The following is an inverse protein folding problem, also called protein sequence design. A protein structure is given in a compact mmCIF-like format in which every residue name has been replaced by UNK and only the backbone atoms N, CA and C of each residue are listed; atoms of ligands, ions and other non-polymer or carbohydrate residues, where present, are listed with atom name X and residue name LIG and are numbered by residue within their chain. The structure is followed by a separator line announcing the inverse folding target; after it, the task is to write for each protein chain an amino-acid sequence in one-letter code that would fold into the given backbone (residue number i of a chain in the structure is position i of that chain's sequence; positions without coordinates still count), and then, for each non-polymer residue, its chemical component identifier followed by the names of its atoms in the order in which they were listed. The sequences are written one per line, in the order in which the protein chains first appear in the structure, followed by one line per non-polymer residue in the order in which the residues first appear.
data_IF_506645516446
#
_entry.id   IF_506645516446
#
_cell.length_a   1.000
_cell.length_b   1.000
_cell.length_c   1.000
_cell.angle_alpha   90.00
_cell.angle_beta   90.00
_cell.angle_gamma   90.00
#
_symmetry.space_group_name_H-M   'P 1'
#
loop_
_entity.id
_entity.type
_entity.pdbx_description
1 polymer ?
#
# COMPACT_ATOMS: atom_id res chain seq x y z
N UNK A 1 -11.97 -28.93 6.54
CA UNK A 1 -13.12 -28.24 7.30
C UNK A 1 -13.20 -29.43 7.78
N UNK A 2 -13.62 -28.85 9.83
CA UNK A 2 -14.15 -29.30 10.59
C UNK A 2 -15.38 -29.24 10.20
N UNK A 3 -16.38 -30.84 10.53
CA UNK A 3 -17.41 -30.72 10.17
C UNK A 3 -18.28 -29.42 11.49
N UNK A 4 -19.18 -28.56 10.62
CA UNK A 4 -19.66 -28.00 11.58
C UNK A 4 -20.80 -27.99 12.43
N UNK A 5 -21.23 -30.10 12.75
CA UNK A 5 -21.71 -31.03 13.24
C UNK A 5 -22.84 -30.98 12.29
N UNK A 6 -23.86 -31.98 12.57
CA UNK A 6 -24.73 -31.80 12.17
C UNK A 6 -26.03 -32.39 13.35
N UNK A 7 -27.30 -32.79 13.29
CA UNK A 7 -28.24 -32.82 14.34
C UNK A 7 -28.30 -34.07 13.98
N UNK A 8 -28.22 -34.71 15.57
CA UNK A 8 -27.70 -36.25 16.02
C UNK A 8 -29.73 -36.45 16.62
N UNK A 9 -30.10 -37.38 15.29
CA UNK A 9 -31.29 -37.76 15.02
C UNK A 9 -31.83 -39.16 15.78
N UNK A 10 -32.40 -39.48 16.71
CA UNK A 10 -32.97 -40.23 17.64
C UNK A 10 -34.27 -41.07 17.24
N UNK A 11 -34.21 -41.81 16.10
CA UNK A 11 -35.64 -42.67 15.58
C UNK A 11 -36.21 -44.26 16.73
N UNK A 12 -37.35 -44.30 16.58
CA UNK A 12 -37.55 -45.49 17.18
C UNK A 12 -37.97 -46.78 15.97
N UNK A 13 -37.34 -46.28 15.13
CA UNK A 13 -37.35 -47.51 13.62
C UNK A 13 -38.47 -47.23 12.77
N UNK A 14 -39.76 -46.78 12.88
CA UNK A 14 -40.38 -46.30 11.90
C UNK A 14 -40.65 -45.06 11.09
N UNK A 15 -39.44 -43.80 11.89
CA UNK A 15 -39.41 -42.85 11.38
C UNK A 15 -38.96 -42.46 9.55
N UNK A 16 -39.07 -41.65 8.89
CA UNK A 16 -39.05 -41.47 7.41
C UNK A 16 -38.20 -40.13 7.66
N UNK A 17 -37.45 -40.16 8.34
CA UNK A 17 -36.31 -38.43 8.34
C UNK A 17 -35.64 -38.06 7.53
N UNK A 18 -36.04 -36.82 7.04
CA UNK A 18 -35.55 -35.88 6.09
C UNK A 18 -34.83 -34.37 6.52
N UNK A 19 -34.06 -34.21 6.08
CA UNK A 19 -33.02 -33.66 6.90
C UNK A 19 -32.38 -32.20 6.01
N UNK A 20 -32.79 -30.92 6.06
CA UNK A 20 -32.09 -30.08 5.39
C UNK A 20 -31.96 -28.89 5.75
N UNK A 21 -30.85 -27.95 5.34
CA UNK A 21 -30.73 -26.31 5.90
C UNK A 21 -30.47 -25.34 5.30
N UNK A 22 -30.54 -23.88 5.29
CA UNK A 22 -30.77 -22.77 4.72
C UNK A 22 -29.66 -22.22 5.40
N UNK A 23 -28.19 -21.78 4.76
CA UNK A 23 -27.59 -20.65 5.22
C UNK A 23 -27.70 -19.15 4.73
N UNK A 24 -27.35 -18.69 6.01
CA UNK A 24 -27.54 -17.05 5.70
C UNK A 24 -25.58 -16.40 6.56
N UNK A 25 -25.10 -15.99 5.38
CA UNK A 25 -23.69 -15.24 6.48
C UNK A 25 -24.07 -14.17 5.98
N UNK A 26 -23.35 -13.70 7.81
CA UNK A 26 -23.31 -12.56 8.11
C UNK A 26 -21.66 -11.64 7.62
N UNK A 27 -21.31 -11.11 7.04
CA UNK A 27 -19.35 -10.39 7.28
C UNK A 27 -19.57 -9.22 8.41
N UNK A 28 -18.31 -8.97 8.74
CA UNK A 28 -18.22 -8.49 9.30
C UNK A 28 -19.03 -8.30 10.37
N UNK A 29 -18.25 -9.36 11.74
CA UNK A 29 -18.72 -10.14 13.00
C UNK A 29 -17.77 -9.63 13.78
N UNK A 30 -18.16 -8.97 14.66
CA UNK A 30 -17.25 -8.71 16.03
C UNK A 30 -17.00 -10.19 16.61
N UNK A 31 -15.10 -10.11 16.26
CA UNK A 31 -14.56 -11.51 16.94
C UNK A 31 -14.62 -12.68 15.76
N UNK A 32 -15.15 -12.41 14.78
CA UNK A 32 -15.08 -13.48 13.66
C UNK A 32 -14.94 -12.63 12.17
N UNK A 33 -14.16 -13.66 11.31
CA UNK A 33 -14.56 -13.48 9.89
C UNK A 33 -15.39 -12.78 9.17
N UNK A 34 -16.49 -14.20 9.72
CA UNK A 34 -17.89 -14.07 9.28
C UNK A 34 -18.55 -14.82 10.22
N UNK A 35 -20.09 -14.61 10.38
CA UNK A 35 -20.90 -15.78 10.71
C UNK A 35 -21.97 -15.98 9.56
N UNK A 36 -21.96 -17.75 10.07
CA UNK A 36 -23.04 -18.24 9.20
C UNK A 36 -24.58 -18.45 10.56
N UNK A 37 -25.22 -18.09 10.13
CA UNK A 37 -26.71 -19.22 10.60
C UNK A 37 -27.51 -19.85 10.01
N UNK A 38 -27.15 -21.46 10.49
CA UNK A 38 -27.58 -22.46 9.76
C UNK A 38 -29.11 -22.79 10.59
N UNK A 39 -30.06 -22.64 9.80
CA UNK A 39 -31.47 -22.76 9.89
C UNK A 39 -31.59 -24.14 9.56
N UNK A 40 -31.84 -25.51 10.25
CA UNK A 40 -31.55 -26.66 10.17
C UNK A 40 -33.27 -26.87 10.25
N UNK A 41 -34.07 -27.66 8.82
CA UNK A 41 -35.27 -27.84 9.32
C UNK A 41 -35.17 -29.95 9.09
N UNK A 42 -36.19 -30.14 9.79
CA UNK A 42 -36.01 -31.87 10.13
C UNK A 42 -37.77 -32.22 9.73
N UNK A 43 -37.94 -33.13 8.65
CA UNK A 43 -39.58 -33.81 8.83
C UNK A 43 -39.50 -34.72 8.93
N UNK A 44 -40.53 -35.57 10.44
CA UNK A 44 -40.33 -37.00 9.74
C UNK A 44 -41.64 -37.13 9.15
N UNK A 45 -41.46 -37.58 8.20
CA UNK A 45 -42.59 -37.74 6.94
C UNK A 45 -43.85 -38.77 7.25
N UNK A 46 -43.69 -39.51 8.47
CA UNK A 46 -44.19 -40.66 8.99
C UNK A 46 -45.73 -39.89 10.05
N UNK A 47 -44.88 -38.66 10.45
CA UNK A 47 -45.69 -37.82 11.38
C UNK A 47 -46.01 -36.46 10.77
N UNK A 48 -45.63 -36.68 9.48
CA UNK A 48 -46.01 -34.81 9.49
C UNK A 48 -47.55 -34.78 9.22
N UNK A 49 -47.74 -33.64 9.44
CA UNK A 49 -49.28 -32.74 9.16
C UNK A 49 -48.93 -31.67 8.81
N UNK A 50 -49.43 -31.46 7.30
CA UNK A 50 -49.58 -29.86 6.77
C UNK A 50 -49.42 -28.95 7.66
N UNK A 51 -51.23 -28.93 8.27
CA UNK A 51 -52.02 -27.89 8.98
C UNK A 51 -51.32 -27.94 10.36
N UNK A 52 -50.84 -28.73 10.77
CA UNK A 52 -50.57 -28.50 12.33
C UNK A 52 -48.59 -28.00 12.36
N UNK A 53 -47.82 -28.61 11.62
CA UNK A 53 -46.52 -28.35 11.28
C UNK A 53 -46.07 -29.58 12.40
N UNK A 54 -46.75 -30.66 12.91
CA UNK A 54 -46.96 -31.88 13.85
C UNK A 54 -45.18 -32.97 12.70
N UNK A 55 -44.71 -33.31 13.44
CA UNK A 55 -43.60 -33.85 12.50
C UNK A 55 -42.27 -33.24 12.06
N UNK A 56 -42.71 -31.97 12.51
CA UNK A 56 -42.05 -30.71 11.49
C UNK A 56 -40.66 -30.24 13.00
N UNK A 57 -39.65 -29.70 12.81
CA UNK A 57 -38.45 -29.16 13.97
C UNK A 57 -37.31 -28.30 13.11
N UNK A 58 -37.37 -27.12 13.70
CA UNK A 58 -36.08 -26.13 13.31
C UNK A 58 -34.91 -25.97 14.10
N UNK A 59 -34.29 -25.79 14.01
CA UNK A 59 -32.70 -24.97 14.92
C UNK A 59 -31.99 -24.39 14.17
N UNK A 60 -31.73 -23.56 15.01
CA UNK A 60 -30.68 -22.28 14.50
C UNK A 60 -29.42 -22.58 14.76
N UNK A 61 -28.33 -22.80 13.88
CA UNK A 61 -26.90 -23.72 14.90
C UNK A 61 -26.40 -21.91 13.96
N UNK A 62 -25.69 -21.17 15.07
CA UNK A 62 -24.51 -19.92 14.68
C UNK A 62 -23.73 -20.68 14.69
N UNK A 63 -22.32 -20.11 13.45
CA UNK A 63 -21.18 -20.84 13.44
C UNK A 63 -20.89 -19.63 12.70
N UNK A 64 -19.29 -19.35 13.87
CA UNK A 64 -18.69 -18.27 13.59
C UNK A 64 -17.26 -18.94 13.26
N UNK A 65 -16.86 -18.51 11.83
CA UNK A 65 -15.46 -18.53 11.23
C UNK A 65 -14.66 -17.52 11.78
N UNK A 66 -13.44 -18.00 12.79
CA UNK A 66 -12.16 -17.57 12.62
C UNK A 66 -11.17 -17.23 11.90
N UNK A 67 -10.13 -16.45 11.53
CA UNK A 67 -8.84 -16.57 11.03
C UNK A 67 -7.86 -16.11 11.89
N UNK A 68 -6.84 -16.27 11.98
CA UNK A 68 -5.62 -15.86 12.98
C UNK A 68 -4.44 -14.90 12.26
N UNK A 69 -4.24 -15.26 11.22
CA UNK A 69 -3.34 -15.50 10.06
C UNK A 69 -3.77 -14.05 9.55
N UNK A 70 -3.05 -13.15 9.92
CA UNK A 70 -3.37 -11.52 9.14
C UNK A 70 -2.64 -11.81 7.58
N UNK A 71 -2.81 -11.10 6.68
CA UNK A 71 -2.75 -10.65 5.50
C UNK A 71 -0.92 -10.61 4.95
N UNK A 72 -0.48 -11.40 4.07
CA UNK A 72 0.55 -11.23 4.09
C UNK A 72 1.25 -10.73 3.12
N UNK A 73 2.36 -9.69 3.04
CA UNK A 73 2.85 -8.64 2.00
C UNK A 73 4.32 -9.95 1.16
N UNK A 74 3.72 -9.87 -0.09
CA UNK A 74 5.04 -10.83 -1.15
C UNK A 74 6.12 -9.71 -1.23
N UNK A 75 5.87 -8.78 -1.64
CA UNK A 75 7.20 -8.07 -1.54
C UNK A 75 7.47 -6.80 -0.67
N UNK A 76 7.61 -7.17 0.81
CA UNK A 76 7.65 -5.94 1.80
C UNK A 76 9.50 -6.18 1.16
N UNK A 77 10.12 -4.60 1.11
CA UNK A 77 11.64 -4.54 0.87
C UNK A 77 12.23 -4.89 2.17
N UNK A 78 13.15 -5.40 2.12
CA UNK A 78 13.92 -5.58 3.20
C UNK A 78 15.84 -4.39 3.13
N UNK A 79 15.81 -4.07 1.79
CA UNK A 79 16.83 -3.43 2.13
C UNK A 79 16.27 -1.58 2.00
N UNK A 80 16.72 -0.72 2.31
CA UNK A 80 16.27 0.80 2.04
C UNK A 80 16.30 1.13 0.49
N UNK A 81 15.01 1.69 0.10
CA UNK A 81 14.30 2.11 -0.88
C UNK A 81 15.16 3.59 -1.34
N UNK A 82 15.68 3.33 -2.27
CA UNK A 82 16.24 5.06 -2.86
C UNK A 82 15.39 4.95 -4.29
N UNK A 83 15.05 6.42 -4.29
CA UNK A 83 13.97 6.82 -5.38
C UNK A 83 14.82 8.00 -5.95
N UNK A 84 14.99 8.24 -7.15
CA UNK A 84 15.73 9.14 -7.81
C UNK A 84 14.47 10.40 -8.55
N UNK A 85 14.92 11.01 -8.57
CA UNK A 85 14.96 12.24 -9.59
C UNK A 85 15.40 12.59 -10.38
N UNK A 86 14.54 12.45 -11.99
CA UNK A 86 15.62 12.23 -13.02
C UNK A 86 15.12 13.08 -13.87
N UNK A 87 14.93 14.05 -14.99
CA UNK A 87 14.70 14.69 -16.05
C UNK A 87 13.87 14.37 -16.60
N UNK A 88 13.46 13.03 -16.65
CA UNK A 88 12.07 12.11 -17.05
C UNK A 88 10.97 11.84 -16.00
N UNK A 89 11.70 12.29 -14.86
CA UNK A 89 10.28 11.76 -13.61
C UNK A 89 10.75 10.33 -13.85
N UNK A 90 10.07 10.06 -12.26
CA UNK A 90 10.93 8.30 -11.93
C UNK A 90 9.46 7.76 -12.15
N UNK A 91 10.28 6.67 -13.12
CA UNK A 91 9.05 5.68 -13.44
C UNK A 91 9.30 4.38 -12.72
N UNK A 92 8.58 4.57 -11.89
CA UNK A 92 8.45 3.19 -10.74
C UNK A 92 8.04 2.34 -11.60
N UNK A 93 7.94 0.57 -11.85
CA UNK A 93 7.61 -0.23 -12.78
C UNK A 93 6.04 -0.41 -13.12
N UNK A 94 5.41 0.46 -12.49
CA UNK A 94 3.94 -0.15 -12.50
C UNK A 94 3.32 0.95 -13.06
N UNK A 95 4.30 2.20 -12.99
CA UNK A 95 3.22 3.36 -13.49
C UNK A 95 3.95 4.28 -14.48
N UNK A 96 3.30 4.99 -15.60
CA UNK A 96 4.21 5.65 -16.46
C UNK A 96 3.93 7.21 -16.46
N UNK A 97 3.49 7.58 -15.15
CA UNK A 97 2.91 8.62 -15.11
C UNK A 97 4.69 9.57 -14.99
N UNK A 98 4.61 10.78 -16.07
CA UNK A 98 5.65 11.18 -15.81
C UNK A 98 6.03 12.37 -14.86
N UNK A 99 7.31 12.49 -14.10
CA UNK A 99 7.45 13.67 -13.39
C UNK A 99 6.86 14.78 -13.99
N UNK A 100 6.16 15.59 -12.88
CA UNK A 100 6.26 17.15 -13.70
C UNK A 100 7.03 18.01 -13.96
N UNK A 101 7.75 18.00 -14.69
CA UNK A 101 8.82 18.43 -15.63
C UNK A 101 8.73 20.20 -15.53
N UNK A 102 10.09 19.94 -16.01
CA UNK A 102 10.57 22.12 -16.07
C UNK A 102 9.18 23.13 -16.67
N UNK A 103 8.50 22.50 -17.67
CA UNK A 103 7.04 22.64 -18.38
C UNK A 103 5.81 23.19 -17.88
N UNK A 104 6.14 22.88 -15.81
CA UNK A 104 4.84 23.00 -15.63
C UNK A 104 5.41 24.17 -14.64
N UNK A 105 4.91 25.59 -15.50
CA UNK A 105 5.12 26.85 -14.01
C UNK A 105 4.83 26.34 -12.49
N UNK A 106 4.13 26.08 -12.51
CA UNK A 106 3.70 25.35 -10.84
C UNK A 106 4.45 24.10 -10.07
N UNK A 107 5.15 23.25 -10.58
CA UNK A 107 6.21 22.74 -10.35
C UNK A 107 6.75 23.02 -9.17
N UNK A 108 6.67 22.38 -8.16
CA UNK A 108 8.13 22.77 -7.45
C UNK A 108 9.16 22.35 -7.82
N UNK A 109 10.07 22.52 -7.78
CA UNK A 109 11.55 22.37 -8.45
C UNK A 109 12.00 20.81 -7.96
N UNK A 110 11.90 20.65 -7.17
CA UNK A 110 12.51 19.25 -6.02
C UNK A 110 11.07 18.04 -5.87
N UNK A 111 10.16 18.38 -6.44
CA UNK A 111 8.89 17.66 -6.36
C UNK A 111 8.90 16.14 -7.13
N UNK A 112 8.39 15.03 -6.70
CA UNK A 112 8.54 14.02 -7.13
C UNK A 112 6.86 13.06 -7.20
N UNK A 113 6.35 12.99 -8.51
CA UNK A 113 5.30 11.85 -8.13
C UNK A 113 5.39 10.39 -8.29
N UNK A 114 5.03 9.55 -7.21
CA UNK A 114 5.66 8.39 -6.96
C UNK A 114 4.85 7.59 -6.91
N UNK A 115 4.38 6.23 -7.23
CA UNK A 115 3.28 5.51 -6.99
C UNK A 115 3.85 4.53 -5.99
N UNK A 116 3.50 3.92 -4.91
CA UNK A 116 3.91 2.43 -4.42
C UNK A 116 2.82 1.87 -4.18
N UNK A 117 3.56 0.30 -4.34
CA UNK A 117 3.03 -0.72 -4.82
C UNK A 117 2.83 -1.65 -3.99
N UNK A 118 2.17 -2.30 -3.51
CA UNK A 118 2.15 -3.92 -2.90
C UNK A 118 1.31 -4.89 -3.30
N UNK A 119 1.64 -6.18 -3.10
CA UNK A 119 1.23 -7.16 -3.48
C UNK A 119 0.60 -7.88 -1.93
N UNK A 120 -0.39 -8.24 -2.09
CA UNK A 120 -0.69 -8.59 -0.25
C UNK A 120 -1.59 -10.06 -0.61
N UNK A 121 -1.01 -11.13 -0.08
CA UNK A 121 -1.96 -12.52 0.01
C UNK A 121 -2.89 -12.65 1.15
N UNK A 122 -4.15 -12.75 0.92
CA UNK A 122 -4.87 -13.44 1.48
C UNK A 122 -5.71 -14.15 1.25
N UNK A 123 -7.06 -15.14 2.34
CA UNK A 123 -7.17 -16.53 1.84
C UNK A 123 -8.75 -16.39 2.54
N UNK A 124 -8.98 -15.73 3.27
CA UNK A 124 -10.14 -16.09 4.16
C UNK A 124 -11.29 -14.55 3.82
N UNK A 125 -10.49 -13.11 3.47
CA UNK A 125 -11.34 -12.23 3.45
C UNK A 125 -11.33 -11.99 1.92
N UNK A 126 -12.71 -11.62 1.53
CA UNK A 126 -12.86 -11.24 0.04
C UNK A 126 -11.86 -9.86 -0.33
N UNK A 127 -12.17 -8.71 1.04
CA UNK A 127 -11.62 -7.24 1.05
C UNK A 127 -10.61 -7.36 2.38
N UNK A 128 -9.57 -6.74 1.87
CA UNK A 128 -8.23 -6.14 2.93
C UNK A 128 -8.56 -4.52 3.01
N UNK A 129 -7.89 -3.79 4.28
CA UNK A 129 -7.90 -2.76 4.40
C UNK A 129 -6.40 -2.29 5.12
N UNK A 130 -5.91 -1.34 3.81
CA UNK A 130 -4.67 -0.70 4.35
C UNK A 130 -4.43 0.98 4.45
N UNK A 131 -3.52 1.01 5.21
CA UNK A 131 -3.42 2.72 5.49
C UNK A 131 -1.73 2.87 5.35
N UNK A 132 -1.08 3.97 4.51
CA UNK A 132 0.23 4.65 4.48
C UNK A 132 0.51 5.77 5.22
N UNK A 133 1.94 5.13 5.83
CA UNK A 133 2.23 6.19 6.69
C UNK A 133 3.72 6.26 6.77
N UNK A 134 4.41 7.30 6.70
CA UNK A 134 5.72 8.10 6.68
C UNK A 134 5.89 8.63 8.07
N UNK A 135 6.85 8.43 8.81
CA UNK A 135 8.20 8.90 9.45
C UNK A 135 8.92 9.60 9.01
N UNK A 136 8.86 11.10 8.77
CA UNK A 136 10.25 11.71 9.09
C UNK A 136 11.23 11.50 9.81
N UNK A 137 12.73 11.41 8.80
CA UNK A 137 13.69 11.71 9.66
C UNK A 137 14.02 12.28 10.58
N UNK A 138 13.56 13.55 10.27
CA UNK A 138 13.71 15.25 11.24
C UNK A 138 12.76 15.14 12.39
N UNK A 139 11.39 14.65 12.02
CA UNK A 139 10.01 14.68 12.47
C UNK A 139 9.56 13.83 13.83
N UNK A 140 8.90 14.35 14.70
CA UNK A 140 8.82 13.56 15.21
C UNK A 140 7.13 12.54 15.50
N UNK A 141 6.44 13.05 14.78
CA UNK A 141 5.47 12.86 13.91
C UNK A 141 5.08 11.86 13.05
N UNK A 142 4.00 10.76 12.13
CA UNK A 142 3.46 10.69 10.94
C UNK A 142 2.86 11.59 10.20
N UNK A 143 3.22 11.19 9.00
CA UNK A 143 2.67 12.09 8.36
C UNK A 143 1.38 11.10 7.37
N UNK A 144 0.17 10.97 7.48
CA UNK A 144 -0.56 10.15 6.90
C UNK A 144 -0.50 10.33 5.50
N UNK A 145 -0.16 9.14 4.63
CA UNK A 145 0.11 9.73 3.41
C UNK A 145 -0.91 9.33 2.83
N UNK A 146 -1.97 7.82 3.03
CA UNK A 146 -2.89 7.15 2.66
C UNK A 146 -3.96 6.70 4.08
N UNK A 147 -5.26 6.94 4.32
CA UNK A 147 -5.77 7.03 5.32
C UNK A 147 -6.60 5.35 4.73
N UNK A 148 -7.23 4.84 5.74
CA UNK A 148 -7.79 3.46 5.73
C UNK A 148 -8.44 3.07 4.47
N UNK A 149 -8.14 2.36 3.65
CA UNK A 149 -8.53 2.23 2.30
C UNK A 149 -8.91 1.35 1.34
N UNK A 150 -9.60 0.50 1.81
CA UNK A 150 -10.65 -0.78 1.20
C UNK A 150 -9.62 -1.22 -0.58
N UNK A 151 -9.29 -2.85 -0.70
CA UNK A 151 -8.99 -3.35 -1.47
C UNK A 151 -9.27 -4.58 -1.75
N UNK A 152 -10.07 -5.47 -2.64
CA UNK A 152 -10.43 -6.04 -3.18
C UNK A 152 -9.95 -7.14 -3.53
N UNK A 153 -9.80 -8.89 -2.79
CA UNK A 153 -8.88 -9.54 -3.24
C UNK A 153 -9.20 -10.40 -4.79
N UNK A 154 -8.33 -11.04 -5.33
CA UNK A 154 -8.76 -11.40 -6.66
C UNK A 154 -9.03 -12.50 -6.85
N UNK A 155 -9.34 -13.57 -7.76
CA UNK A 155 -9.28 -14.88 -8.09
C UNK A 155 -8.66 -15.67 -7.21
N UNK A 156 -7.00 -15.42 -7.24
CA UNK A 156 -5.95 -16.19 -6.31
C UNK A 156 -5.71 -15.68 -5.01
N UNK A 157 -6.77 -14.90 -4.55
CA UNK A 157 -6.56 -14.36 -3.21
C UNK A 157 -5.50 -13.57 -3.33
N UNK A 158 -5.22 -12.40 -3.95
CA UNK A 158 -4.20 -11.45 -3.97
C UNK A 158 -5.22 -9.93 -3.88
N UNK A 159 -4.60 -8.84 -3.74
CA UNK A 159 -5.38 -7.58 -3.57
C UNK A 159 -3.82 -7.27 -3.90
N UNK A 160 -3.57 -5.85 -4.82
CA UNK A 160 -2.84 -4.87 -5.54
C UNK A 160 -3.43 -3.87 -4.43
N UNK A 161 -2.32 -3.29 -4.05
CA UNK A 161 -2.01 -1.87 -2.53
C UNK A 161 -1.42 -0.99 -3.42
N UNK A 162 -2.21 0.06 -3.96
CA UNK A 162 -1.48 1.11 -4.76
C UNK A 162 -1.97 2.84 -3.98
N UNK A 163 -0.68 3.31 -3.66
CA UNK A 163 -0.27 4.39 -3.58
C UNK A 163 -0.04 6.03 -4.48
N UNK A 164 -0.52 6.84 -4.63
CA UNK A 164 -0.71 7.55 -5.57
C UNK A 164 -0.14 8.97 -4.95
N UNK A 165 1.00 9.56 -4.72
CA UNK A 165 1.50 10.77 -4.21
C UNK A 165 2.60 11.51 -4.90
N UNK A 166 2.76 12.66 -4.25
CA UNK A 166 3.88 13.53 -4.48
C UNK A 166 4.36 13.86 -3.45
N UNK A 167 5.70 13.70 -3.49
CA UNK A 167 6.65 13.63 -2.10
C UNK A 167 7.53 14.95 -1.68
N UNK A 168 7.39 15.68 -2.98
CA UNK A 168 7.84 17.25 -2.92
C UNK A 168 8.25 17.59 -1.06
N UNK A 169 7.39 17.19 -0.19
CA UNK A 169 7.62 17.98 1.64
C UNK A 169 8.56 17.32 1.87
N UNK A 170 8.51 15.71 1.27
CA UNK A 170 9.72 14.70 2.03
C UNK A 170 11.24 15.34 1.46
N UNK A 171 11.11 15.45 0.06
CA UNK A 171 12.66 15.87 -0.29
C UNK A 171 13.37 17.17 0.29
N UNK A 172 13.09 17.80 0.94
CA UNK A 172 13.69 19.10 1.30
C UNK A 172 14.39 18.88 2.27
N UNK A 173 15.19 17.37 2.42
CA UNK A 173 15.73 17.54 3.69
C UNK A 173 17.88 17.29 2.69
N UNK A 174 17.47 17.34 2.01
CA UNK A 174 19.23 16.99 1.14
C UNK A 174 19.53 18.35 0.45
N UNK A 175 18.49 19.61 0.66
CA UNK A 175 18.83 20.95 0.16
C UNK A 175 19.90 21.54 0.59
N UNK A 176 20.00 20.92 1.82
CA UNK A 176 21.35 21.98 3.15
C UNK A 176 22.72 21.56 2.58
N UNK A 177 22.92 20.92 1.46
CA UNK A 177 24.20 20.67 1.21
C UNK A 177 25.27 19.79 2.14
N UNK A 178 24.61 19.26 2.85
CA UNK A 178 25.15 18.16 4.29
C UNK A 178 26.07 16.98 3.00
N UNK A 179 27.46 16.85 2.96
CA UNK A 179 27.97 15.42 2.60
C UNK A 179 27.35 14.52 3.39
N UNK A 180 26.98 13.18 1.79
CA UNK A 180 26.68 11.79 2.05
C UNK A 180 28.08 11.45 3.08
N UNK A 181 28.20 11.11 4.36
CA UNK A 181 29.23 10.86 4.95
C UNK A 181 29.17 9.44 4.88
N UNK A 182 28.37 8.77 4.74
CA UNK A 182 28.19 7.26 5.25
C UNK A 182 27.42 6.26 4.48
N UNK A 183 27.78 5.71 3.51
CA UNK A 183 26.01 4.91 2.73
C UNK A 183 25.63 4.30 3.79
N UNK A 184 25.94 4.08 5.01
CA UNK A 184 25.36 2.98 6.00
C UNK A 184 24.53 3.79 7.02
N UNK A 185 24.90 5.21 7.56
CA UNK A 185 24.22 5.97 7.93
C UNK A 185 22.51 6.25 7.48
N UNK A 186 21.39 5.62 8.34
CA UNK A 186 20.57 5.56 7.57
C UNK A 186 19.92 6.82 8.27
N UNK A 187 20.08 7.21 9.13
CA UNK A 187 19.76 9.07 9.55
C UNK A 187 18.86 9.37 8.70
N UNK A 188 19.06 9.75 7.62
CA UNK A 188 18.68 10.89 6.60
C UNK A 188 17.62 9.57 5.73
N UNK A 189 17.26 8.96 6.11
CA UNK A 189 15.73 8.17 5.45
C UNK A 189 14.44 8.30 6.60
N UNK A 190 13.91 8.61 5.17
CA UNK A 190 12.43 8.50 6.11
C UNK A 190 11.93 7.45 6.51
N UNK A 191 10.82 6.84 7.05
CA UNK A 191 10.36 5.04 7.08
C UNK A 191 8.72 5.21 7.24
N UNK A 192 8.24 4.36 5.96
CA UNK A 192 7.60 3.60 5.61
C UNK A 192 6.40 2.98 6.30
N UNK A 193 5.72 2.91 6.42
CA UNK A 193 4.94 1.77 7.49
C UNK A 193 3.61 2.00 6.55
N UNK A 194 3.47 0.41 6.03
CA UNK A 194 1.66 0.14 5.95
C UNK A 194 1.46 -1.13 6.28
N UNK A 195 0.16 -0.89 7.01
CA UNK A 195 -0.61 -1.19 7.61
C UNK A 195 -1.97 -1.92 6.77
N UNK A 196 -1.90 -3.21 6.84
CA UNK A 196 -3.20 -3.49 6.41
C UNK A 196 -3.71 -5.03 7.37
N UNK A 197 -5.03 -4.63 7.04
CA UNK A 197 -6.01 -5.38 7.89
C UNK A 197 -7.04 -6.34 7.45
N UNK A 198 -7.25 -7.54 7.60
CA UNK A 198 -8.40 -8.33 6.70
C UNK A 198 -9.34 -7.99 7.30
N UNK A 199 -10.60 -8.60 6.93
CA UNK A 199 -12.20 -8.67 7.15
C UNK A 199 -12.71 -8.97 8.38
N UNK A 200 -10.90 -10.17 9.08
CA UNK A 200 -11.56 -11.05 10.53
C UNK A 200 -10.79 -9.94 11.40
N UNK A 201 -10.16 -8.82 11.40
CA UNK A 201 -9.40 -7.85 12.33
C UNK A 201 -7.94 -8.51 12.80
N UNK A 202 -7.28 -9.07 11.68
CA UNK A 202 -5.87 -10.01 11.84
C UNK A 202 -5.26 -8.36 10.57
N UNK A 203 -3.85 -7.96 11.74
CA UNK A 203 -3.27 -6.82 11.02
C UNK A 203 -1.71 -7.74 10.64
N UNK A 204 -1.66 -7.12 9.68
CA UNK A 204 0.30 -7.04 9.01
C UNK A 204 0.62 -5.68 9.00
N UNK A 205 1.76 -6.01 8.67
CA UNK A 205 2.34 -4.74 8.63
C UNK A 205 4.00 -4.81 7.72
N UNK A 206 4.21 -3.85 6.94
CA UNK A 206 5.99 -3.61 5.85
C UNK A 206 6.66 -2.62 6.24
N UNK A 207 7.22 -2.45 6.80
CA UNK A 207 8.15 -1.15 7.03
C UNK A 207 9.45 -1.00 6.76
N UNK A 208 9.66 -0.01 5.54
CA UNK A 208 10.97 -0.02 4.89
C UNK A 208 11.29 1.32 5.31
N UNK A 209 12.77 1.66 4.92
CA UNK A 209 13.55 3.12 5.03
C UNK A 209 13.30 2.99 3.00
N UNK A 210 13.12 4.91 3.09
CA UNK A 210 13.24 5.19 2.09
C UNK A 210 13.76 6.69 1.87
N UNK A 211 14.73 7.16 0.86
CA UNK A 211 15.09 8.32 0.59
C UNK A 211 14.62 8.47 -0.71
N UNK A 212 14.99 10.11 -0.92
CA UNK A 212 14.79 10.84 -2.12
C UNK A 212 16.26 11.57 -2.43
N UNK A 213 16.61 10.79 -3.80
CA UNK A 213 17.89 11.46 -4.19
C UNK A 213 17.58 12.58 -5.19
N UNK A 214 18.39 13.50 -5.61
CA UNK A 214 18.43 14.91 -6.61
C UNK A 214 19.55 13.59 -7.83
N UNK A 215 18.79 13.18 -8.63
CA UNK A 215 20.04 12.61 -9.51
C UNK A 215 20.10 12.87 -11.15
N UNK A 216 19.44 14.66 -10.98
CA UNK A 216 19.39 15.21 -12.10
C UNK A 216 20.48 16.00 -12.00
N UNK A 217 21.17 16.08 -13.33
CA UNK A 217 22.60 16.63 -13.46
C UNK A 217 22.16 18.34 -13.40
N UNK A 218 22.81 19.11 -13.33
CA UNK A 218 22.82 20.46 -13.55
C UNK A 218 22.91 20.41 -14.81
N UNK A 219 21.94 21.60 -15.40
CA UNK A 219 21.87 22.14 -16.76
C UNK A 219 22.70 23.06 -16.98
N UNK A 220 23.88 23.21 -17.90
CA UNK A 220 24.47 23.67 -18.42
C UNK A 220 24.23 25.24 -19.33
N UNK A 221 24.11 26.10 -19.15
CA UNK A 221 23.34 27.37 -20.00
C UNK A 221 24.91 28.14 -19.98
N UNK A 222 25.58 27.72 -21.47
CA UNK A 222 26.62 28.47 -21.66
C UNK A 222 26.37 29.65 -22.31
N UNK A 223 27.00 30.89 -22.31
CA UNK A 223 26.89 32.30 -23.28
C UNK A 223 27.31 31.62 -24.71
N UNK A 224 26.25 31.64 -25.41
CA UNK A 224 26.61 31.61 -26.70
C UNK A 224 26.85 32.49 -27.64
N UNK A 225 28.00 32.37 -28.22
CA UNK A 225 28.78 33.82 -29.01
C UNK A 225 30.24 34.06 -28.62
N UNK A 226 30.19 35.16 -29.13
CA UNK A 226 32.27 35.32 -28.51
C UNK A 226 32.16 36.14 -27.94
N UNK A 227 32.95 35.76 -27.21
CA UNK A 227 33.46 36.35 -25.89
C UNK A 227 34.84 37.07 -25.83
N UNK A 228 35.36 38.48 -25.74
CA UNK A 228 36.61 38.72 -26.15
C UNK A 228 36.71 39.28 -24.33
N UNK A 229 38.14 38.98 -24.25
CA UNK A 229 39.02 39.07 -23.16
C UNK A 229 39.91 40.11 -23.08
N UNK A 230 40.09 41.29 -22.79
CA UNK A 230 41.35 42.38 -23.16
C UNK A 230 42.52 41.71 -21.91
N UNK A 231 43.48 41.30 -22.76
CA UNK A 231 44.73 40.82 -22.34
C UNK A 231 46.05 41.87 -21.21
N UNK A 232 45.85 41.72 -20.54
CA UNK A 232 46.87 43.21 -19.74
C UNK A 232 48.33 42.73 -20.03
N UNK A 233 48.88 43.56 -19.95
CA UNK A 233 50.31 43.92 -20.08
C UNK A 233 51.21 42.54 -19.44
N UNK A 234 51.02 42.13 -18.68
CA UNK A 234 51.62 40.81 -18.33
C UNK A 234 51.24 39.24 -19.05
N UNK A 235 50.48 39.34 -19.81
CA UNK A 235 50.16 38.39 -20.97
C UNK A 235 49.48 37.00 -20.20
N UNK A 236 48.72 37.37 -18.60
CA UNK A 236 48.20 36.25 -18.38
C UNK A 236 46.59 36.64 -18.10
N UNK A 237 45.44 35.80 -18.26
CA UNK A 237 44.12 36.51 -17.82
C UNK A 237 43.38 35.62 -17.61
N UNK A 238 43.09 35.29 -16.47
CA UNK A 238 42.45 34.40 -15.75
C UNK A 238 40.85 34.09 -15.77
N UNK A 239 39.87 33.45 -16.40
CA UNK A 239 39.25 32.95 -16.42
C UNK A 239 38.07 32.08 -16.17
N UNK A 240 37.13 32.30 -15.58
CA UNK A 240 36.26 31.66 -14.25
C UNK A 240 35.37 31.03 -14.93
N UNK A 241 35.01 29.41 -15.29
CA UNK A 241 33.68 28.93 -15.35
C UNK A 241 32.11 30.08 -15.14
N UNK A 242 32.10 31.04 -14.37
CA UNK A 242 30.94 31.44 -14.04
C UNK A 242 31.02 33.04 -15.38
N UNK A 243 32.27 33.40 -16.01
CA UNK A 243 32.26 34.41 -16.70
C UNK A 243 31.27 33.92 -18.33
N UNK A 244 31.25 32.11 -18.62
CA UNK A 244 30.74 31.80 -19.23
C UNK A 244 29.27 31.38 -19.19
N UNK A 245 28.79 31.75 -18.10
CA UNK A 245 27.58 30.88 -17.47
C UNK A 245 26.57 31.85 -17.86
N UNK A 246 25.67 31.58 -18.32
CA UNK A 246 24.43 32.71 -19.00
C UNK A 246 23.35 32.17 -17.98
N UNK A 247 23.47 31.21 -17.47
CA UNK A 247 22.18 31.10 -16.53
C UNK A 247 22.18 29.43 -16.43
N UNK A 248 23.16 28.62 -16.22
CA UNK A 248 23.37 27.52 -15.72
C UNK A 248 21.99 27.09 -14.42
N UNK A 249 21.26 26.05 -14.21
CA UNK A 249 20.42 25.72 -12.97
C UNK A 249 20.58 24.53 -12.62
N UNK A 250 20.56 24.46 -11.36
CA UNK A 250 19.77 22.75 -10.50
C UNK A 250 18.43 23.19 -9.83
N UNK A 251 17.78 22.22 -10.15
CA UNK A 251 16.26 22.49 -9.61
C UNK A 251 16.73 22.30 -8.14
N UNK A 252 17.25 21.19 -7.74
CA UNK A 252 17.46 21.02 -6.70
C UNK A 252 18.03 21.33 -5.24
N UNK A 253 19.09 22.50 -5.32
CA UNK A 253 20.02 22.85 -5.14
C UNK A 253 19.75 24.37 -4.76
#
# INVERSE_FOLDING_TARGET
PMGTGQPTIFSDGCSLIGVTFEDTRFDFVDGACFKILREWKIIDWCQYVPQTGAGQWSYVQVIKVHDEDGPAFQDCPTEPVELCVADQGIRLPANNQAFLGEDDPNASSCSVHVTLEHTIKETCSDVVFYDVKVYPFNGTDFIQLKPRTAATIDTAHLATLNFDTELATLFSIRQNGLPYNDPLDCSDYHKVLWSVEDGCGNWSHCEYLFRLEDCKQPTPVCINGLSTVVMPIGGEVTVWAKDFNASSFDDCT
#
